data_IF_858345471599
#
_entry.id   IF_858345471599
#
_cell.length_a   1.000
_cell.length_b   1.000
_cell.length_c   1.000
_cell.angle_alpha   90.00
_cell.angle_beta   90.00
_cell.angle_gamma   90.00
#
_symmetry.space_group_name_H-M   'P 1'
#
loop_
_entity.id
_entity.type
_entity.pdbx_description
1 polymer ?
#
# COMPACT_ATOMS: atom_id res chain seq x y z
N UNK A 1 -4.92 -7.27 -37.92
CA UNK A 1 -4.58 -8.34 -37.08
C UNK A 1 -5.25 -8.04 -35.92
N UNK A 2 -6.07 -8.61 -35.43
CA UNK A 2 -6.28 -8.47 -33.82
C UNK A 2 -5.48 -9.75 -33.00
N UNK A 3 -3.90 -8.95 -32.58
CA UNK A 3 -3.28 -9.35 -31.69
C UNK A 3 -3.85 -9.14 -30.72
N UNK A 4 -4.47 -10.40 -29.91
CA UNK A 4 -5.00 -10.48 -28.64
C UNK A 4 -4.05 -9.38 -27.60
N UNK A 5 -4.48 -8.54 -27.05
CA UNK A 5 -3.56 -7.72 -26.52
C UNK A 5 -4.13 -8.52 -25.05
N UNK A 6 -2.99 -9.24 -24.41
CA UNK A 6 -2.28 -9.63 -22.99
C UNK A 6 -2.38 -8.87 -21.91
N UNK A 7 -3.92 -8.30 -21.64
CA UNK A 7 -4.66 -7.30 -20.43
C UNK A 7 -4.70 -8.37 -19.47
N UNK A 8 -4.18 -7.77 -18.26
CA UNK A 8 -4.47 -8.52 -16.84
C UNK A 8 -6.08 -8.62 -16.75
N UNK A 9 -6.07 -9.73 -16.82
CA UNK A 9 -7.22 -10.48 -16.53
C UNK A 9 -8.14 -10.24 -15.01
N UNK A 10 -6.78 -10.17 -14.06
CA UNK A 10 -7.49 -10.29 -12.91
C UNK A 10 -6.02 -9.51 -11.80
N UNK A 11 -7.58 -8.24 -11.92
CA UNK A 11 -6.86 -7.06 -10.79
C UNK A 11 -7.55 -7.24 -9.45
N UNK A 12 -6.78 -7.27 -8.12
CA UNK A 12 -7.01 -7.32 -6.85
C UNK A 12 -6.29 -6.05 -6.59
N UNK A 13 -6.72 -5.96 -5.45
CA UNK A 13 -6.09 -4.10 -4.41
C UNK A 13 -5.74 -5.41 -2.96
N UNK A 14 -4.90 -5.15 -2.48
CA UNK A 14 -3.93 -5.87 -1.02
C UNK A 14 -4.24 -4.89 -0.56
N UNK A 15 -5.14 -4.49 0.46
CA UNK A 15 -4.72 -3.69 1.80
C UNK A 15 -3.98 -3.96 3.18
N UNK A 16 -3.30 -4.01 3.07
CA UNK A 16 -2.13 -3.76 3.78
C UNK A 16 -2.31 -3.60 5.37
N UNK A 17 -3.23 -2.40 5.93
CA UNK A 17 -3.41 -1.96 6.84
C UNK A 17 -4.97 -2.76 7.29
N UNK A 18 -5.19 -3.45 6.72
CA UNK A 18 -6.44 -4.63 7.15
C UNK A 18 -6.00 -5.92 6.73
N UNK A 19 -5.34 -5.88 5.69
CA UNK A 19 -4.39 -7.90 5.86
C UNK A 19 -5.82 -8.33 4.77
N UNK A 20 -6.33 -7.36 3.65
CA UNK A 20 -7.67 -7.69 2.76
C UNK A 20 -7.55 -7.60 1.81
N UNK A 21 -7.64 -8.08 0.96
CA UNK A 21 -8.36 -8.03 -0.53
C UNK A 21 -9.59 -7.88 -1.08
N UNK A 22 -9.47 -6.70 -2.05
CA UNK A 22 -10.33 -6.15 -2.47
C UNK A 22 -10.99 -6.23 -3.89
N UNK A 23 -11.92 -6.11 -4.62
CA UNK A 23 -12.06 -6.32 -6.17
C UNK A 23 -11.88 -4.93 -6.42
N UNK A 24 -11.35 -4.30 -7.08
CA UNK A 24 -11.65 -2.53 -7.70
C UNK A 24 -13.11 -2.86 -8.65
N UNK A 25 -13.54 -1.97 -9.34
CA UNK A 25 -14.23 -1.95 -10.90
C UNK A 25 -13.17 -1.37 -11.15
N UNK A 26 -12.68 -1.84 -13.01
CA UNK A 26 -12.45 -1.68 -13.61
C UNK A 26 -12.19 -1.03 -14.79
N UNK A 27 -11.66 -0.47 -15.27
CA UNK A 27 -12.12 0.82 -16.70
C UNK A 27 -10.84 0.54 -17.41
N UNK A 28 -10.48 0.16 -18.38
CA UNK A 28 -9.10 -0.01 -19.41
C UNK A 28 -9.87 1.12 -20.63
N UNK A 29 -8.98 2.03 -20.65
CA UNK A 29 -8.43 3.19 -21.71
C UNK A 29 -7.53 3.08 -22.79
N UNK A 30 -8.09 3.45 -23.64
CA UNK A 30 -6.83 3.42 -24.92
C UNK A 30 -7.07 4.46 -25.46
N UNK A 31 -5.97 4.84 -25.98
CA UNK A 31 -5.39 6.44 -26.34
C UNK A 31 -6.50 6.46 -27.20
N UNK A 32 -7.46 6.39 -27.35
CA UNK A 32 -8.17 6.62 -28.85
C UNK A 32 -9.84 6.86 -27.80
N UNK A 33 -9.72 6.67 -27.21
CA UNK A 33 -11.03 6.59 -26.08
C UNK A 33 -11.87 7.52 -25.07
N UNK A 34 -12.47 8.34 -24.78
CA UNK A 34 -12.89 9.05 -23.69
C UNK A 34 -12.47 8.27 -22.43
N UNK A 35 -12.24 9.17 -21.46
CA UNK A 35 -11.65 8.73 -19.98
C UNK A 35 -13.25 8.48 -19.67
N UNK A 36 -13.41 6.87 -18.57
CA UNK A 36 -15.08 7.25 -18.45
C UNK A 36 -15.03 7.99 -17.32
N UNK A 37 -16.61 8.01 -17.17
CA UNK A 37 -17.30 9.17 -16.17
C UNK A 37 -17.25 8.36 -14.81
N UNK A 38 -16.04 9.02 -14.21
CA UNK A 38 -15.41 7.95 -12.68
C UNK A 38 -15.11 9.38 -11.92
N UNK A 39 -14.95 9.49 -10.61
CA UNK A 39 -14.71 9.87 -9.62
C UNK A 39 -13.34 10.05 -9.76
N UNK A 40 -13.03 11.30 -10.22
CA UNK A 40 -11.34 11.84 -10.09
C UNK A 40 -10.70 11.58 -8.66
N UNK A 41 -11.41 12.29 -7.34
CA UNK A 41 -10.99 11.63 -6.02
C UNK A 41 -10.85 10.04 -5.89
N UNK A 42 -11.38 9.17 -6.41
CA UNK A 42 -11.48 7.64 -5.77
C UNK A 42 -11.00 6.85 -6.85
N UNK A 43 -10.20 7.08 -7.46
CA UNK A 43 -9.64 6.57 -8.55
C UNK A 43 -7.54 5.80 -8.67
N UNK A 44 -7.10 4.55 -8.85
CA UNK A 44 -6.20 4.54 -9.32
C UNK A 44 -5.45 4.68 -10.75
N UNK A 45 -4.75 5.21 -11.16
CA UNK A 45 -4.31 5.17 -12.67
C UNK A 45 -3.11 3.81 -12.70
N UNK A 46 -3.42 3.15 -13.37
CA UNK A 46 -2.23 2.40 -14.08
C UNK A 46 -1.88 2.17 -15.44
N UNK A 47 -0.53 2.53 -15.44
CA UNK A 47 -0.28 2.75 -16.80
C UNK A 47 0.28 1.72 -17.68
N UNK A 48 0.01 0.96 -18.70
CA UNK A 48 0.83 -0.06 -18.99
C UNK A 48 1.18 0.16 -20.20
N UNK A 49 2.49 -0.79 -20.67
CA UNK A 49 3.18 -0.46 -22.07
C UNK A 49 2.41 -0.68 -23.37
N UNK A 50 2.87 -0.38 -24.31
CA UNK A 50 1.73 -0.91 -25.40
C UNK A 50 1.49 -2.17 -25.38
N UNK A 51 1.75 -3.57 -25.02
CA UNK A 51 1.82 -4.19 -24.69
C UNK A 51 1.04 -5.31 -23.89
N UNK A 52 0.78 -4.04 -22.73
CA UNK A 52 0.04 -4.94 -21.40
C UNK A 52 0.91 -5.41 -20.89
N UNK A 53 2.16 -5.52 -20.84
CA UNK A 53 2.85 -6.85 -20.04
C UNK A 53 3.70 -6.36 -19.35
N UNK A 54 4.14 -4.90 -19.42
CA UNK A 54 4.60 -4.67 -18.10
C UNK A 54 4.07 -3.02 -17.69
N UNK A 55 4.38 -2.73 -16.39
CA UNK A 55 4.04 -1.98 -15.38
C UNK A 55 4.57 -0.56 -16.19
N UNK A 56 4.01 0.91 -16.60
CA UNK A 56 5.18 2.01 -16.67
C UNK A 56 4.85 3.01 -15.58
N UNK A 57 3.54 3.03 -14.69
CA UNK A 57 3.33 4.12 -14.06
C UNK A 57 2.25 3.41 -13.31
N UNK A 58 1.85 3.90 -11.73
CA UNK A 58 0.86 3.75 -10.81
C UNK A 58 0.65 5.30 -10.09
N UNK A 59 -0.66 5.77 -10.16
CA UNK A 59 -0.80 7.21 -9.34
C UNK A 59 -2.16 6.59 -9.26
N UNK A 60 -2.41 7.17 -7.24
CA UNK A 60 -3.53 6.96 -6.46
C UNK A 60 -3.75 8.44 -6.26
N UNK A 61 -5.34 8.46 -7.11
CA UNK A 61 -5.73 10.01 -6.36
C UNK A 61 -6.50 9.60 -5.19
N UNK A 62 -6.95 8.92 -4.58
CA UNK A 62 -8.30 8.53 -3.60
C UNK A 62 -7.17 9.02 -2.26
N UNK A 63 -8.31 9.79 -1.69
CA UNK A 63 -7.92 10.32 -0.73
C UNK A 63 -7.54 9.15 1.00
N UNK A 64 -8.32 8.45 0.49
CA UNK A 64 -8.83 6.85 1.59
C UNK A 64 -7.51 5.69 1.34
N UNK A 65 -6.66 5.69 0.28
CA UNK A 65 -6.12 4.63 -0.20
C UNK A 65 -4.52 5.15 -0.47
N UNK A 66 -3.45 4.79 -0.28
CA UNK A 66 -2.25 4.88 -0.73
C UNK A 66 -1.76 3.88 -1.21
N UNK A 67 -1.06 3.69 -2.12
CA UNK A 67 -0.44 2.36 -2.96
C UNK A 67 1.05 2.93 -2.75
N UNK A 68 1.08 1.72 -2.16
CA UNK A 68 2.43 1.51 -1.81
C UNK A 68 3.57 0.31 -2.80
N UNK A 69 2.82 -0.57 -3.86
CA UNK A 69 4.00 -0.92 -4.92
C UNK A 69 2.09 -2.02 -5.41
N UNK A 70 3.09 -1.68 -7.05
CA UNK A 70 2.15 -2.68 -8.64
C UNK A 70 2.41 -3.67 -8.97
N UNK A 71 2.49 -4.79 -8.27
CA UNK A 71 2.74 -5.88 -9.35
C UNK A 71 1.80 -6.80 -10.26
N UNK A 72 2.66 -6.81 -11.75
CA UNK A 72 2.20 -7.52 -12.90
C UNK A 72 2.78 -9.00 -12.75
N UNK A 73 1.92 -9.93 -12.79
CA UNK A 73 2.49 -11.09 -12.67
C UNK A 73 1.81 -11.93 -13.56
N UNK A 74 2.54 -13.10 -14.53
CA UNK A 74 2.23 -13.61 -15.62
C UNK A 74 2.02 -15.24 -15.24
N UNK A 75 0.78 -15.58 -14.94
CA UNK A 75 0.26 -16.96 -14.41
C UNK A 75 0.39 -18.15 -15.57
N UNK A 76 1.14 -18.94 -15.56
CA UNK A 76 1.27 -20.05 -16.46
C UNK A 76 0.22 -21.23 -16.04
N UNK A 77 -1.19 -21.09 -16.81
CA UNK A 77 -2.28 -22.07 -16.58
C UNK A 77 -1.94 -23.11 -17.39
N UNK A 78 -1.04 -24.52 -16.67
CA UNK A 78 -0.82 -25.84 -17.01
C UNK A 78 -2.38 -26.66 -16.90
N UNK A 79 -3.13 -26.16 -17.54
CA UNK A 79 -4.33 -26.34 -18.14
C UNK A 79 -4.19 -28.00 -18.85
N UNK A 80 -4.00 -28.94 -18.64
CA UNK A 80 -3.96 -30.27 -19.18
C UNK A 80 -5.91 -30.03 -20.45
N UNK A 81 -6.37 -29.49 -20.56
CA UNK A 81 -7.33 -29.04 -21.36
C UNK A 81 -7.42 -28.12 -22.85
N UNK A 82 -6.31 -27.02 -22.42
CA UNK A 82 -6.44 -26.08 -23.28
C UNK A 82 -5.41 -26.17 -24.03
N UNK A 83 -5.57 -25.94 -25.41
CA UNK A 83 -4.55 -26.19 -26.70
C UNK A 83 -3.57 -24.88 -26.82
N UNK A 84 -3.50 -23.61 -25.97
CA UNK A 84 -3.91 -22.37 -26.69
C UNK A 84 -2.95 -22.03 -25.01
N UNK A 85 -1.62 -21.60 -25.38
CA UNK A 85 -0.91 -21.03 -24.40
C UNK A 85 -1.44 -19.57 -24.01
N UNK A 86 -2.62 -19.57 -23.00
CA UNK A 86 -3.15 -18.15 -22.71
C UNK A 86 -2.17 -17.73 -21.44
N UNK A 87 -1.63 -16.48 -21.95
CA UNK A 87 -0.79 -16.33 -21.09
C UNK A 87 -1.58 -14.88 -20.07
N UNK A 88 -1.56 -15.26 -19.01
CA UNK A 88 -3.07 -14.71 -18.13
C UNK A 88 -1.87 -13.99 -17.12
N UNK A 89 -2.41 -12.52 -17.42
CA UNK A 89 -1.76 -11.59 -16.57
C UNK A 89 -2.70 -11.42 -15.54
N UNK A 90 -2.41 -11.09 -13.96
CA UNK A 90 -2.41 -10.88 -12.78
C UNK A 90 -1.69 -9.17 -12.59
N UNK A 91 -2.70 -8.00 -11.50
CA UNK A 91 -2.19 -6.78 -11.77
C UNK A 91 -2.70 -7.17 -9.98
N UNK A 92 -1.62 -7.04 -9.28
CA UNK A 92 -1.73 -6.65 -7.69
C UNK A 92 -1.82 -5.71 -7.38
N UNK A 93 -2.39 -4.38 -6.72
CA UNK A 93 -2.23 -3.21 -6.52
C UNK A 93 -2.01 -3.45 -5.09
N UNK A 94 -0.96 -3.46 -4.68
CA UNK A 94 -1.05 -3.52 -3.22
C UNK A 94 -0.70 -1.99 -2.59
N UNK A 95 -1.34 -1.58 -0.96
CA UNK A 95 -1.20 -0.31 -0.63
C UNK A 95 -2.31 -0.01 0.51
N UNK A 96 -1.86 1.02 1.67
CA UNK A 96 -2.33 0.93 2.50
C UNK A 96 -3.68 2.08 2.49
N UNK A 97 -4.86 1.58 3.60
CA UNK A 97 -5.84 2.54 3.83
C UNK A 97 -5.58 3.41 4.86
N UNK A 98 -5.68 5.01 4.64
CA UNK A 98 -5.58 5.60 5.70
C UNK A 98 -6.60 5.25 6.45
N UNK A 99 -6.23 5.28 7.84
CA UNK A 99 -7.05 4.66 8.88
C UNK A 99 -8.40 5.67 8.43
N UNK A 100 -9.65 5.73 8.93
CA UNK A 100 -10.29 6.55 9.21
C UNK A 100 -9.87 7.31 10.43
N UNK A 101 -8.98 9.09 10.20
CA UNK A 101 -8.87 9.07 11.55
C UNK A 101 -10.52 9.94 12.14
N UNK A 102 -10.86 8.89 12.88
CA UNK A 102 -11.58 9.15 13.88
C UNK A 102 -11.17 10.62 14.13
N UNK A 103 -11.89 11.28 14.14
CA UNK A 103 -10.97 12.52 14.47
C UNK A 103 -10.74 12.81 16.06
N UNK A 104 -9.00 12.62 16.01
CA UNK A 104 -8.31 12.67 17.12
C UNK A 104 -8.47 13.60 17.89
N UNK A 105 -9.32 13.37 19.21
CA UNK A 105 -10.28 14.84 19.65
C UNK A 105 -9.23 15.90 19.92
N UNK A 106 -8.28 15.95 19.80
CA UNK A 106 -6.91 17.12 20.00
C UNK A 106 -6.28 18.08 18.92
N UNK A 107 -7.09 17.15 17.47
CA UNK A 107 -6.45 17.89 16.20
C UNK A 107 -7.53 19.30 16.08
N UNK A 108 -7.49 20.02 15.97
CA UNK A 108 -8.03 21.16 16.14
C UNK A 108 -7.58 21.44 14.48
N UNK A 109 -8.20 22.14 13.63
CA UNK A 109 -7.99 22.86 12.52
C UNK A 109 -6.86 23.58 13.01
N UNK A 110 -5.62 23.26 11.87
CA UNK A 110 -4.58 25.09 11.57
C UNK A 110 -5.16 25.67 11.24
N UNK A 111 -5.22 27.08 11.80
CA UNK A 111 -6.18 27.98 11.55
C UNK A 111 -5.05 29.01 11.28
N UNK A 112 -3.80 28.71 11.63
CA UNK A 112 -2.67 30.04 11.23
C UNK A 112 -1.16 29.63 11.14
N UNK A 113 -0.29 30.02 10.66
CA UNK A 113 1.27 29.52 10.46
C UNK A 113 1.87 29.80 11.66
N UNK A 114 1.35 29.95 12.86
CA UNK A 114 1.96 30.11 14.24
C UNK A 114 1.35 28.57 14.67
N UNK A 115 -0.02 28.42 14.78
CA UNK A 115 -0.62 27.25 15.12
C UNK A 115 -0.05 25.99 14.67
N UNK A 116 0.32 26.30 13.38
CA UNK A 116 1.32 25.02 12.96
C UNK A 116 2.61 24.91 13.32
N UNK A 117 3.60 25.59 13.52
CA UNK A 117 4.69 25.53 14.03
C UNK A 117 4.58 25.35 15.59
N UNK A 118 3.40 25.20 16.76
CA UNK A 118 3.33 24.72 17.83
C UNK A 118 3.41 23.76 17.48
N UNK A 119 2.11 22.81 16.62
CA UNK A 119 1.67 21.64 16.46
C UNK A 119 2.94 20.79 16.44
N UNK A 120 3.77 21.49 15.26
CA UNK A 120 4.89 20.76 15.06
C UNK A 120 5.60 20.54 15.80
N UNK A 121 6.19 21.50 16.58
CA UNK A 121 7.02 21.20 17.86
C UNK A 121 6.57 20.53 18.78
N UNK A 122 5.52 20.23 19.39
CA UNK A 122 4.72 19.49 19.91
C UNK A 122 5.04 17.69 19.94
N UNK A 123 4.70 17.48 18.85
CA UNK A 123 4.76 16.61 17.46
C UNK A 123 6.47 16.03 18.10
N UNK A 124 7.38 17.27 17.47
CA UNK A 124 8.44 16.58 18.01
C UNK A 124 8.89 16.01 19.37
N UNK A 125 8.45 16.85 19.81
CA UNK A 125 8.97 16.36 21.56
C UNK A 125 7.97 15.05 22.20
N UNK A 126 7.37 15.17 21.63
CA UNK A 126 6.18 13.85 22.04
C UNK A 126 7.25 12.50 21.08
N UNK A 127 7.77 12.53 19.67
CA UNK A 127 8.48 11.92 19.23
C UNK A 127 10.27 11.82 19.91
N UNK A 128 10.79 12.67 20.53
CA UNK A 128 11.75 12.37 21.06
C UNK A 128 11.53 12.07 22.64
N UNK A 129 10.66 11.80 23.20
CA UNK A 129 10.03 11.80 24.11
C UNK A 129 9.83 9.64 23.91
N UNK A 130 9.31 9.71 23.28
CA UNK A 130 8.63 8.34 22.84
C UNK A 130 10.57 7.17 22.43
N UNK A 131 11.04 7.85 21.89
CA UNK A 131 12.06 7.55 21.65
C UNK A 131 13.59 7.18 22.59
N UNK A 132 13.67 8.13 23.83
CA UNK A 132 13.90 7.88 24.92
C UNK A 132 13.38 6.57 26.29
N UNK A 133 12.22 6.80 25.77
CA UNK A 133 11.35 5.42 26.63
C UNK A 133 11.48 4.11 26.02
N UNK A 134 11.43 4.31 24.52
CA UNK A 134 12.50 2.73 24.01
C UNK A 134 13.64 2.15 23.32
N UNK A 135 14.58 3.96 24.12
CA UNK A 135 16.07 3.32 23.98
C UNK A 135 16.41 2.99 25.71
N UNK A 136 15.70 2.96 26.33
CA UNK A 136 15.99 2.34 27.99
C UNK A 136 17.06 0.84 27.68
N UNK A 137 17.99 0.57 27.86
CA UNK A 137 18.77 -0.62 27.70
C UNK A 137 17.95 -1.81 28.84
N UNK A 138 18.07 -2.76 27.86
CA UNK A 138 17.66 -3.79 29.00
C UNK A 138 18.50 -4.09 29.76
N UNK A 139 18.21 -4.10 31.01
CA UNK A 139 18.85 -4.20 32.43
C UNK A 139 19.17 -5.93 32.28
N UNK A 140 20.53 -6.21 32.09
CA UNK A 140 20.88 -7.46 32.14
C UNK A 140 20.77 -8.17 33.48
N UNK A 141 20.14 -9.26 33.69
CA UNK A 141 20.19 -9.90 35.25
C UNK A 141 21.51 -10.45 35.43
N UNK A 142 22.04 -10.00 36.47
CA UNK A 142 23.11 -10.50 37.70
C UNK A 142 22.79 -11.61 37.49
N UNK A 143 23.85 -12.51 37.04
CA UNK A 143 23.67 -13.91 37.30
C UNK A 143 24.06 -14.20 38.45
N UNK A 144 23.42 -14.14 39.70
CA UNK A 144 23.80 -14.58 41.17
C UNK A 144 24.16 -15.90 41.37
N UNK A 145 25.92 -16.80 40.95
CA UNK A 145 26.24 -17.89 41.05
C UNK A 145 26.51 -18.06 42.15
N UNK A 146 25.76 -18.14 43.58
CA UNK A 146 25.87 -19.22 44.98
C UNK A 146 26.65 -20.05 44.58
N UNK A 147 28.16 -19.82 44.85
CA UNK A 147 28.76 -21.02 45.38
C UNK A 147 28.51 -21.83 46.86
N UNK A 148 28.34 -22.68 46.45
CA UNK A 148 28.18 -23.82 47.50
C UNK A 148 28.99 -24.79 47.51
N UNK A 149 29.84 -24.43 48.34
CA UNK A 149 30.91 -25.55 48.53
C UNK A 149 30.17 -26.63 49.87
N UNK A 150 30.50 -28.12 49.61
CA UNK A 150 29.82 -29.33 50.35
C UNK A 150 31.10 -29.76 50.53
N UNK A 151 31.17 -30.03 51.93
CA UNK A 151 32.28 -30.83 52.57
C UNK A 151 32.30 -32.26 52.58
#
# INVERSE_FOLDING_TARGET
>A
MNSSLDIPQFVIIHDQTLNAYKHPVIHYVFEQEEFPEVPKDKLIVVELDSTATQLTSVDSYSPDFQVTDCILEQSRLNSQFEKEESNLFNLTIEGVSVPAVQQIPSSQPIHSIDSLKETIFQFKDRNEMVKKIFKQPVSEQQDNSMNISLH
#
